data_IF_538800105231
#
_entry.id   IF_538800105231
#
_cell.length_a   1.000
_cell.length_b   1.000
_cell.length_c   1.000
_cell.angle_alpha   90.00
_cell.angle_beta   90.00
_cell.angle_gamma   90.00
#
_symmetry.space_group_name_H-M   'P 1'
#
loop_
_entity.id
_entity.type
_entity.pdbx_description
1 polymer ?
#
# COMPACT_ATOMS: atom_id res chain seq x y z
N UNK A 1 -0.47 16.34 5.80
CA UNK A 1 0.40 14.96 5.23
C UNK A 1 -0.46 13.75 5.26
N UNK A 2 -0.67 13.42 4.78
CA UNK A 2 -1.84 11.74 4.89
C UNK A 2 -0.82 10.58 4.70
N UNK A 3 -0.96 9.16 4.91
CA UNK A 3 -0.40 8.23 4.49
C UNK A 3 -1.33 7.31 3.87
N UNK A 4 -0.98 6.52 3.18
CA UNK A 4 -1.15 5.46 2.28
C UNK A 4 -0.73 4.34 2.63
N UNK A 5 -1.43 3.32 3.18
CA UNK A 5 -0.51 2.11 3.46
C UNK A 5 -1.07 0.70 2.71
N UNK A 6 -0.62 -0.13 2.34
CA UNK A 6 -1.39 -1.45 2.21
C UNK A 6 -0.98 -2.53 2.85
N UNK A 7 -1.83 -3.36 2.57
CA UNK A 7 -2.04 -4.83 3.28
C UNK A 7 -2.20 -6.20 2.19
N UNK A 8 -1.41 -6.88 2.01
CA UNK A 8 -1.18 -7.70 0.90
C UNK A 8 -0.31 -8.63 1.38
N UNK A 9 -0.04 -9.93 1.28
CA UNK A 9 1.05 -11.14 1.38
C UNK A 9 1.89 -10.93 -0.32
N UNK A 10 2.65 -10.45 -0.08
CA UNK A 10 3.55 -10.09 -1.03
C UNK A 10 4.26 -11.79 -0.94
N UNK A 11 4.56 -12.45 -1.60
CA UNK A 11 5.34 -13.44 -2.20
C UNK A 11 5.77 -13.69 -3.74
N UNK A 12 6.12 -15.15 -3.78
CA UNK A 12 7.02 -15.40 -5.08
C UNK A 12 6.12 -15.03 -6.31
N UNK A 13 4.83 -15.28 -5.68
CA UNK A 13 3.62 -15.87 -7.27
C UNK A 13 3.47 -14.36 -7.60
N UNK A 14 3.05 -13.08 -7.09
CA UNK A 14 2.67 -11.90 -7.27
C UNK A 14 3.88 -10.91 -6.84
N UNK A 15 5.18 -10.99 -7.14
CA UNK A 15 6.46 -9.89 -6.90
C UNK A 15 6.30 -9.40 -8.42
N UNK A 16 5.91 -9.84 -9.17
CA UNK A 16 6.23 -9.30 -10.54
C UNK A 16 5.23 -8.11 -10.53
N UNK A 17 3.96 -8.42 -9.78
CA UNK A 17 2.79 -7.57 -10.33
C UNK A 17 3.05 -6.41 -9.28
N UNK A 18 3.75 -6.23 -7.69
CA UNK A 18 4.08 -5.36 -7.58
C UNK A 18 5.25 -4.46 -7.81
N UNK A 19 6.31 -5.00 -8.49
CA UNK A 19 7.61 -4.50 -8.88
C UNK A 19 7.44 -3.91 -10.29
N UNK A 20 6.38 -4.38 -10.84
CA UNK A 20 6.53 -3.89 -12.47
C UNK A 20 5.47 -3.02 -12.41
N UNK A 21 4.21 -3.35 -12.08
CA UNK A 21 2.86 -2.59 -12.07
C UNK A 21 2.42 -1.64 -11.00
N UNK A 22 2.60 -2.31 -9.88
CA UNK A 22 2.05 -0.90 -9.32
C UNK A 22 2.96 -0.19 -8.40
N UNK A 23 4.65 -0.33 -8.51
CA UNK A 23 5.49 0.51 -7.90
C UNK A 23 6.77 0.36 -8.97
N UNK A 24 6.55 0.52 -10.23
CA UNK A 24 7.70 0.72 -11.15
C UNK A 24 8.71 2.03 -10.63
N UNK A 25 10.02 2.12 -10.41
CA UNK A 25 10.90 2.64 -10.19
C UNK A 25 10.64 4.17 -9.14
N UNK A 26 10.17 3.46 -8.09
CA UNK A 26 9.73 4.76 -6.72
C UNK A 26 9.63 3.66 -5.64
N UNK A 27 10.71 3.80 -4.81
CA UNK A 27 10.88 3.24 -3.59
C UNK A 27 10.24 1.80 -2.73
N UNK A 28 11.81 1.38 -2.87
CA UNK A 28 11.84 -0.32 -2.63
C UNK A 28 10.95 -0.22 -1.31
N UNK A 29 9.99 -1.17 -1.23
CA UNK A 29 9.43 -1.41 -0.16
C UNK A 29 10.06 -2.73 0.16
N UNK A 30 10.22 -2.50 1.56
CA UNK A 30 11.03 -3.40 2.56
C UNK A 30 10.16 -4.75 2.80
N UNK A 31 9.79 -5.92 2.42
CA UNK A 31 8.91 -6.65 2.75
C UNK A 31 9.74 -7.05 4.23
N UNK A 32 8.91 -6.96 5.15
CA UNK A 32 8.83 -7.20 6.43
C UNK A 32 7.67 -7.32 7.59
N UNK A 33 7.48 -8.41 7.63
CA UNK A 33 6.52 -9.10 8.62
C UNK A 33 5.71 -8.70 9.05
N UNK A 34 4.19 -8.67 9.22
CA UNK A 34 3.28 -7.97 10.24
C UNK A 34 3.52 -7.92 11.82
N UNK A 35 3.33 -6.93 12.23
CA UNK A 35 3.74 -6.76 13.83
C UNK A 35 1.84 -7.50 14.23
N UNK A 36 2.65 -8.23 14.65
CA UNK A 36 1.17 -8.52 16.14
C UNK A 36 1.53 -7.36 17.17
N UNK A 37 0.05 -6.78 16.99
CA UNK A 37 -0.04 -6.12 18.37
C UNK A 37 -1.60 -4.96 17.60
N UNK A 38 -2.43 -5.13 17.42
CA UNK A 38 -3.52 -4.40 18.32
C UNK A 38 -3.48 -2.90 17.72
N UNK A 39 -3.48 -2.77 16.22
CA UNK A 39 -3.77 -1.60 15.51
C UNK A 39 -5.41 -1.51 15.56
N UNK A 40 -5.84 -0.18 15.89
CA UNK A 40 -7.43 -0.01 15.34
C UNK A 40 -7.83 -0.70 13.75
N UNK A 41 -8.43 -1.29 14.02
CA UNK A 41 -9.16 -1.60 12.73
C UNK A 41 -9.15 -0.56 11.90
N UNK A 42 -8.77 -0.82 10.52
CA UNK A 42 -8.70 0.42 9.41
C UNK A 42 -10.26 1.24 9.00
N UNK A 43 -10.56 2.55 8.72
CA UNK A 43 -11.53 2.71 8.36
C UNK A 43 -12.30 1.64 7.41
N UNK A 44 -13.06 1.97 7.49
CA UNK A 44 -14.20 1.14 6.50
C UNK A 44 -13.99 1.71 5.06
N UNK A 45 -13.77 1.00 3.99
CA UNK A 45 -14.16 1.29 2.53
C UNK A 45 -15.29 1.70 2.69
N UNK A 46 -15.57 2.57 1.93
CA UNK A 46 -17.15 3.06 1.62
C UNK A 46 -17.87 2.97 -0.06
N UNK A 47 -18.34 2.36 0.21
CA UNK A 47 -19.01 2.70 -2.01
C UNK A 47 -20.51 2.90 -1.43
N UNK A 48 -20.59 4.15 -2.59
CA UNK A 48 -22.22 4.38 -2.74
C UNK A 48 -23.36 2.94 -2.93
N UNK A 49 -24.60 3.13 -2.36
CA UNK A 49 -24.77 4.49 -1.46
C UNK A 49 -25.12 3.82 -0.07
N UNK A 50 -23.80 3.69 0.51
CA UNK A 50 -23.69 3.50 1.73
C UNK A 50 -23.38 2.38 2.34
N UNK A 51 -22.74 1.10 1.26
CA UNK A 51 -22.28 0.09 1.74
C UNK A 51 -20.83 0.54 2.42
N UNK A 52 -20.13 -0.48 3.02
CA UNK A 52 -18.74 -0.35 3.47
C UNK A 52 -18.12 -1.60 3.99
N UNK A 53 -16.99 -1.90 4.00
CA UNK A 53 -16.23 -3.10 3.58
C UNK A 53 -14.84 -2.77 4.24
N UNK A 54 -14.14 -3.90 5.03
CA UNK A 54 -12.83 -3.48 5.57
C UNK A 54 -11.86 -3.86 4.60
N UNK A 55 -12.24 -4.52 3.49
CA UNK A 55 -11.17 -5.14 3.12
C UNK A 55 -11.36 -4.51 1.07
N UNK A 56 -11.13 -3.90 0.36
CA UNK A 56 -11.80 -3.19 -0.99
C UNK A 56 -12.43 -4.29 -1.75
N UNK A 57 -11.36 -5.50 -2.03
CA UNK A 57 -11.86 -6.99 -2.44
C UNK A 57 -13.24 -7.79 -1.56
N UNK A 58 -13.27 -7.40 -0.95
CA UNK A 58 -14.69 -7.73 0.28
C UNK A 58 -16.05 -6.88 -0.43
N UNK A 59 -16.01 -6.00 -1.28
CA UNK A 59 -16.78 -5.30 -1.28
C UNK A 59 -17.53 -6.26 -2.87
N UNK A 60 -18.81 -5.55 -2.56
CA UNK A 60 -19.94 -6.76 -3.56
C UNK A 60 -19.23 -6.34 -4.91
N UNK A 61 -19.46 -7.81 -5.45
CA UNK A 61 -18.90 -8.20 -6.60
C UNK A 61 -19.42 -7.72 -8.04
N UNK A 62 -20.15 -6.33 -8.00
CA UNK A 62 -20.34 -6.00 -9.42
C UNK A 62 -19.98 -4.75 -9.75
N UNK A 63 -18.91 -4.25 -9.26
CA UNK A 63 -18.21 -3.31 -9.80
C UNK A 63 -17.47 -2.94 -10.81
N UNK A 64 -17.75 -1.82 -11.70
CA UNK A 64 -16.68 -1.70 -12.75
C UNK A 64 -15.47 -1.17 -12.17
N UNK A 65 -14.59 -0.88 -13.22
CA UNK A 65 -13.14 -0.08 -13.08
C UNK A 65 -13.45 1.42 -12.54
N UNK A 66 -14.20 1.93 -13.05
CA UNK A 66 -14.74 2.98 -13.16
C UNK A 66 -14.86 3.42 -11.34
N UNK A 67 -16.06 2.66 -11.19
CA UNK A 67 -16.33 2.41 -10.11
C UNK A 67 -16.08 2.29 -8.71
N UNK A 68 -14.82 1.57 -8.95
CA UNK A 68 -13.83 1.28 -7.88
C UNK A 68 -12.78 2.72 -8.28
N UNK A 69 -12.25 3.26 -9.26
CA UNK A 69 -11.52 4.64 -9.01
C UNK A 69 -12.24 5.74 -8.13
N UNK A 70 -14.10 5.79 -8.40
CA UNK A 70 -14.53 6.57 -7.66
C UNK A 70 -14.90 6.61 -6.13
N UNK A 71 -14.96 5.71 -5.85
CA UNK A 71 -14.41 4.84 -4.21
C UNK A 71 -13.23 5.15 -3.56
N UNK A 72 -11.96 4.70 -4.54
CA UNK A 72 -10.38 5.18 -4.11
C UNK A 72 -10.60 6.98 -3.38
N UNK A 73 -10.81 7.54 -4.48
CA UNK A 73 -10.63 8.57 -4.55
C UNK A 73 -11.88 9.22 -3.55
N UNK A 74 -13.09 8.15 -3.68
CA UNK A 74 -14.33 8.93 -2.53
C UNK A 74 -13.48 9.20 -0.76
N UNK A 75 -12.73 7.53 -0.55
CA UNK A 75 -12.63 7.53 0.32
C UNK A 75 -11.21 8.16 1.07
N UNK A 76 -10.37 8.44 0.11
CA UNK A 76 -8.91 9.51 -0.22
C UNK A 76 -9.46 10.62 0.86
N UNK A 77 -10.70 11.13 -0.19
CA UNK A 77 -11.33 12.34 0.56
C UNK A 77 -11.85 12.45 1.95
N UNK A 78 -12.17 11.45 2.09
CA UNK A 78 -13.02 11.22 3.20
C UNK A 78 -12.10 11.39 4.94
N UNK A 79 -10.51 11.02 4.26
CA UNK A 79 -9.20 11.24 4.95
C UNK A 79 -8.52 12.89 4.76
N UNK A 80 -8.41 12.87 3.77
CA UNK A 80 -7.84 14.08 3.03
C UNK A 80 -7.95 15.51 3.48
N UNK A 81 -9.20 15.68 3.70
CA UNK A 81 -10.00 16.99 3.92
C UNK A 81 -10.89 16.97 5.19
N UNK A 82 -10.72 16.01 6.23
CA UNK A 82 -10.38 15.91 7.82
C UNK A 82 -9.26 15.80 8.57
N UNK A 83 -9.45 14.57 8.98
CA UNK A 83 -8.50 14.47 10.36
C UNK A 83 -6.86 14.18 9.86
N UNK A 84 -6.73 13.54 8.49
CA UNK A 84 -6.01 13.21 7.74
C UNK A 84 -5.47 12.12 8.18
N UNK A 85 -6.38 11.03 9.12
CA UNK A 85 -6.06 9.74 9.36
C UNK A 85 -5.30 8.93 8.21
N UNK A 86 -4.44 8.05 8.58
CA UNK A 86 -3.94 7.39 7.77
C UNK A 86 -4.79 6.57 7.40
N UNK A 87 -4.97 6.26 5.60
CA UNK A 87 -5.96 5.70 4.61
C UNK A 87 -5.00 4.74 4.16
N UNK A 88 -5.55 3.18 5.03
CA UNK A 88 -5.02 1.92 4.46
C UNK A 88 -5.79 1.48 3.08
N UNK A 89 -5.13 1.06 2.49
CA UNK A 89 -5.97 -0.31 1.62
C UNK A 89 -5.77 -1.64 1.59
N UNK A 90 -6.82 -2.45 1.38
CA UNK A 90 -6.39 -3.66 2.22
C UNK A 90 -6.97 -4.59 0.98
N UNK A 91 -6.24 -5.22 -0.18
CA UNK A 91 -7.08 -6.37 -0.89
C UNK A 91 -6.18 -7.40 -0.80
N UNK A 92 -6.22 -8.62 -1.41
CA UNK A 92 -5.49 -9.70 -1.93
C UNK A 92 -5.61 -9.65 -3.51
N UNK A 93 -4.02 -9.79 -3.68
CA UNK A 93 -3.41 -9.54 -5.19
C UNK A 93 -4.36 -10.65 -6.53
N UNK A 94 -5.29 -11.18 -5.44
CA UNK A 94 -5.98 -12.17 -6.69
C UNK A 94 -7.18 -10.85 -7.40
N UNK A 95 -7.23 -9.66 -6.53
CA UNK A 95 -7.80 -8.81 -7.35
C UNK A 95 -8.01 -8.00 -8.04
N UNK A 96 -6.31 -7.89 -8.13
CA UNK A 96 -5.86 -7.51 -9.55
C UNK A 96 -5.91 -8.11 -10.89
N UNK A 97 -6.23 -9.51 -11.04
CA UNK A 97 -6.58 -10.00 -12.29
C UNK A 97 -7.49 -9.48 -12.53
N UNK A 98 -8.23 -9.02 -12.44
CA UNK A 98 -9.29 -8.18 -13.25
C UNK A 98 -8.55 -6.66 -13.79
N UNK A 99 -8.17 -6.54 -15.23
CA UNK A 99 -7.49 -5.71 -15.68
C UNK A 99 -8.13 -3.94 -15.39
N UNK A 100 -9.22 -4.08 -15.28
CA UNK A 100 -9.85 -2.67 -15.27
C UNK A 100 -9.69 -2.32 -13.63
N UNK A 101 -10.02 -3.28 -12.52
CA UNK A 101 -9.45 -2.90 -11.32
C UNK A 101 -7.85 -2.26 -11.20
N UNK A 102 -7.14 -3.19 -11.62
CA UNK A 102 -5.43 -3.12 -11.75
C UNK A 102 -5.38 -1.46 -12.79
N UNK A 103 -5.93 -1.10 -13.73
CA UNK A 103 -6.14 0.41 -14.38
C UNK A 103 -6.67 1.06 -13.46
N UNK A 104 -7.52 1.24 -13.01
CA UNK A 104 -8.20 2.09 -11.85
C UNK A 104 -7.18 2.31 -10.84
N UNK A 105 -6.66 1.64 -10.27
CA UNK A 105 -5.80 1.35 -8.88
C UNK A 105 -4.06 2.13 -9.51
N UNK A 106 -3.80 1.90 -10.76
CA UNK A 106 -2.79 2.39 -11.50
C UNK A 106 -3.04 4.01 -11.16
N UNK A 107 -4.56 4.48 -12.13
CA UNK A 107 -4.54 6.05 -11.85
C UNK A 107 -4.76 6.57 -10.96
N UNK A 108 -5.07 5.61 -9.80
CA UNK A 108 -5.16 6.67 -8.30
C UNK A 108 -3.93 6.52 -7.79
N UNK A 109 -2.77 5.59 -7.84
CA UNK A 109 -1.34 5.64 -7.27
C UNK A 109 -0.69 7.33 -8.29
N UNK A 110 -0.98 7.21 -9.88
CA UNK A 110 -0.49 8.30 -10.12
C UNK A 110 -1.12 9.84 -9.69
N UNK A 111 -2.28 9.74 -9.20
CA UNK A 111 -2.80 11.11 -9.46
C UNK A 111 -2.71 11.57 -8.13
N UNK A 112 -2.44 10.27 -6.67
CA UNK A 112 -1.44 10.56 -5.18
C UNK A 112 -0.40 10.73 -5.46
N UNK A 113 0.34 10.34 -6.23
CA UNK A 113 1.95 10.12 -6.46
C UNK A 113 1.95 11.92 -6.53
N UNK A 114 1.40 12.87 -7.11
CA UNK A 114 1.64 14.19 -7.82
C UNK A 114 1.69 14.85 -6.46
N UNK A 115 0.71 14.46 -5.46
CA UNK A 115 0.58 15.75 -4.66
C UNK A 115 1.78 15.30 -3.24
N UNK A 116 2.38 16.42 -3.26
CA UNK A 116 3.92 16.38 -2.58
C UNK A 116 3.58 16.04 -1.05
N UNK A 117 2.25 15.90 -0.43
CA UNK A 117 1.58 16.14 0.97
C UNK A 117 1.05 14.54 1.16
N UNK A 118 0.91 14.05 0.10
CA UNK A 118 0.62 12.05 0.22
C UNK A 118 2.08 11.28 0.26
N UNK A 119 1.55 10.62 1.25
CA UNK A 119 3.04 9.69 1.12
C UNK A 119 2.61 7.71 1.17
N UNK A 120 3.40 7.00 0.36
CA UNK A 120 2.88 5.44 0.39
C UNK A 120 3.96 4.92 1.29
N UNK A 121 3.30 4.30 2.28
CA UNK A 121 4.24 3.86 3.69
C UNK A 121 3.89 2.51 4.12
N UNK A 122 5.28 1.64 4.52
CA UNK A 122 4.23 0.33 5.09
C UNK A 122 3.71 0.94 6.35
N UNK A 123 2.59 -0.39 6.61
CA UNK A 123 1.57 -0.32 7.73
C UNK A 123 2.67 -0.43 8.94
N UNK A 124 4.06 -0.46 8.78
CA UNK A 124 4.81 -0.51 9.98
C UNK A 124 5.34 0.79 10.09
N UNK A 125 5.43 1.82 9.05
CA UNK A 125 5.97 2.92 8.81
C UNK A 125 5.00 3.99 9.26
N UNK A 126 3.63 3.81 8.67
CA UNK A 126 2.52 4.59 9.61
C UNK A 126 2.56 4.22 11.05
N UNK A 127 2.85 3.52 11.31
CA UNK A 127 2.59 3.28 13.27
C UNK A 127 4.15 3.34 13.98
N UNK A 128 5.07 3.53 12.77
CA UNK A 128 6.60 4.82 13.55
C UNK A 128 6.27 5.55 13.61
N UNK A 129 5.22 6.46 12.71
CA UNK A 129 4.76 8.09 12.22
C UNK A 129 3.91 8.05 13.68
N UNK A 130 2.69 7.34 13.52
CA UNK A 130 2.01 7.66 14.80
C UNK A 130 2.60 7.65 16.12
N UNK A 131 3.42 6.84 16.59
CA UNK A 131 4.32 7.13 17.81
C UNK A 131 5.26 8.06 17.63
N UNK A 132 5.81 8.91 16.85
CA UNK A 132 6.14 9.99 17.07
C UNK A 132 6.40 10.84 15.85
N UNK A 133 5.42 11.47 15.57
CA UNK A 133 4.55 12.34 14.81
C UNK A 133 5.39 13.27 14.05
N UNK A 134 5.97 13.43 12.81
CA UNK A 134 6.55 14.76 12.07
C UNK A 134 5.83 15.46 11.35
N UNK A 135 6.02 16.88 11.14
CA UNK A 135 5.19 17.46 10.25
C UNK A 135 5.98 17.68 8.85
N UNK A 136 5.47 18.01 7.84
CA UNK A 136 5.36 17.67 6.36
C UNK A 136 7.13 18.18 6.38
N UNK A 137 7.65 19.11 6.95
CA UNK A 137 8.28 19.62 6.10
C UNK A 137 9.97 18.67 7.01
N UNK A 138 9.86 17.86 8.17
CA UNK A 138 10.51 16.98 8.37
C UNK A 138 10.63 15.51 8.00
N UNK A 139 9.44 15.33 7.29
CA UNK A 139 8.90 13.78 7.00
C UNK A 139 10.77 13.14 5.80
N UNK A 140 11.47 14.09 5.18
CA UNK A 140 12.13 13.54 4.37
C UNK A 140 13.40 13.10 5.03
N UNK A 141 13.67 13.63 6.27
CA UNK A 141 14.58 13.38 7.72
C UNK A 141 13.64 12.31 8.52
N UNK A 142 13.38 11.94 8.43
CA UNK A 142 12.41 10.70 9.04
C UNK A 142 12.68 9.00 9.04
N UNK A 143 13.39 9.26 10.02
CA UNK A 143 14.59 7.86 10.10
C UNK A 143 13.64 6.56 9.35
N UNK A 144 12.77 6.68 9.88
CA UNK A 144 11.94 5.14 10.06
C UNK A 144 11.00 5.13 8.37
N UNK A 145 11.08 6.49 7.50
CA UNK A 145 10.81 6.07 6.14
C UNK A 145 11.90 6.63 5.20
N UNK A 146 13.44 6.75 6.02
CA UNK A 146 14.69 6.55 4.89
C UNK A 146 14.15 5.44 4.30
N UNK A 147 15.07 5.29 3.15
CA UNK A 147 15.24 4.63 2.07
C UNK A 147 16.40 4.28 2.03
N UNK A 148 16.62 3.88 2.85
CA UNK A 148 18.17 2.53 2.71
C UNK A 148 18.14 1.69 1.76
N UNK A 149 19.04 1.86 0.53
CA UNK A 149 19.02 1.25 -0.58
C UNK A 149 19.77 -0.37 -0.18
N UNK A 150 18.63 -1.09 -0.38
CA UNK A 150 19.20 -2.58 -0.51
C UNK A 150 20.01 -2.60 -1.05
N UNK A 151 21.27 -3.13 -0.05
CA UNK A 151 22.21 -3.22 -0.60
C UNK A 151 21.70 -5.09 -1.86
N UNK A 152 22.03 -5.02 -2.99
CA UNK A 152 21.51 -6.62 -3.25
C UNK A 152 22.61 -7.10 -2.79
N UNK A 153 22.13 -7.85 -1.72
CA UNK A 153 22.89 -9.15 -1.09
C UNK A 153 22.01 -10.27 -2.12
N UNK A 154 22.53 -10.49 -3.05
CA UNK A 154 22.88 -11.53 -3.87
C UNK A 154 22.64 -13.11 -3.06
N UNK A 155 21.47 -13.08 -3.00
CA UNK A 155 20.99 -14.45 -2.22
C UNK A 155 22.12 -15.35 -2.91
N UNK A 156 22.79 -16.20 -1.90
CA UNK A 156 23.67 -17.65 -2.50
C UNK A 156 23.50 -18.37 -1.78
N UNK A 157 22.09 -18.35 -3.04
CA UNK A 157 21.41 -19.42 -3.13
C UNK A 157 22.23 -21.10 -4.33
N UNK A 158 23.57 -20.43 -4.83
CA UNK A 158 24.43 -21.51 -5.35
C UNK A 158 24.30 -22.42 -4.49
N UNK A 159 24.88 -22.47 -3.25
CA UNK A 159 25.41 -23.24 -2.24
C UNK A 159 24.77 -24.72 -1.85
N UNK A 160 23.28 -24.63 -1.76
CA UNK A 160 22.66 -25.51 -1.34
C UNK A 160 22.73 -27.02 -2.64
N UNK A 161 22.77 -26.77 -3.58
CA UNK A 161 22.51 -27.60 -4.75
C UNK A 161 24.18 -28.34 -4.79
N UNK A 162 24.96 -28.32 -4.29
CA UNK A 162 26.41 -28.79 -4.73
C UNK A 162 26.94 -29.59 -3.71
N UNK A 163 26.57 -29.85 -2.14
CA UNK A 163 26.51 -30.77 -1.35
C UNK A 163 25.71 -32.29 -1.11
N UNK A 164 25.25 -32.12 -2.10
CA UNK A 164 23.73 -33.39 -2.46
C UNK A 164 24.16 -33.82 -4.24
N UNK A 165 25.57 -34.68 -4.31
CA UNK A 165 25.82 -35.53 -5.26
C UNK A 165 27.00 -36.18 -4.47
#
# INVERSE_FOLDING_TARGET
MITLTFDDAVNADNWDLFQEKLFPSQNPITTDTPPSNGAPVPAQFGLPPGYRCAMVDSCPHHLTGKEIYNALIHNFHRHYDTNRAPFGLYFHTTWFKKPEFLAAFQKFLDEMGKRPDVWFVTNWQAVQWMRNPVPLGQVEQFEPWGCKKRVSQKFHILNYYQEVK
#
